data_IF_508175642396
#
_entry.id   IF_508175642396
#
_cell.length_a   1.000
_cell.length_b   1.000
_cell.length_c   1.000
_cell.angle_alpha   90.00
_cell.angle_beta   90.00
_cell.angle_gamma   90.00
#
_symmetry.space_group_name_H-M   'P 1'
#
loop_
_entity.id
_entity.type
_entity.pdbx_description
1 polymer ?
#
# COMPACT_ATOMS: atom_id res chain seq x y z
N UNK A 1 -21.09 -13.62 25.33
CA UNK A 1 -19.73 -14.78 24.98
C UNK A 1 -19.63 -14.90 23.70
N UNK A 2 -20.60 -15.99 22.85
CA UNK A 2 -20.45 -15.86 21.46
C UNK A 2 -20.30 -14.91 20.55
N UNK A 3 -21.53 -14.20 20.63
CA UNK A 3 -22.17 -13.21 19.30
C UNK A 3 -21.10 -11.92 19.71
N UNK A 4 -20.02 -11.74 20.59
CA UNK A 4 -19.46 -10.84 20.46
C UNK A 4 -18.14 -10.86 20.05
N UNK A 5 -17.60 -12.39 19.92
CA UNK A 5 -16.21 -12.52 19.60
C UNK A 5 -16.84 -12.65 18.01
N UNK A 6 -18.00 -13.27 17.50
CA UNK A 6 -18.35 -13.10 16.08
C UNK A 6 -18.48 -11.83 15.77
N UNK A 7 -18.73 -10.66 16.03
CA UNK A 7 -19.25 -9.19 15.47
C UNK A 7 -17.55 -8.69 15.78
N UNK A 8 -16.82 -9.21 16.07
CA UNK A 8 -15.37 -8.43 16.47
C UNK A 8 -14.57 -9.47 15.05
N UNK A 9 -15.00 -10.47 14.90
CA UNK A 9 -14.40 -11.05 13.92
C UNK A 9 -14.90 -10.74 12.32
N UNK A 10 -16.40 -10.40 12.46
CA UNK A 10 -16.90 -9.67 11.07
C UNK A 10 -16.34 -8.23 10.86
N UNK A 11 -15.92 -7.62 11.72
CA UNK A 11 -15.30 -6.38 12.10
C UNK A 11 -13.81 -6.42 11.21
N UNK A 12 -13.04 -7.07 11.97
CA UNK A 12 -11.59 -7.61 11.52
C UNK A 12 -11.56 -7.91 9.97
N UNK A 13 -12.43 -8.77 9.66
CA UNK A 13 -12.86 -9.52 8.26
C UNK A 13 -12.92 -8.12 7.45
N UNK A 14 -13.91 -7.12 7.66
CA UNK A 14 -14.51 -6.13 7.44
C UNK A 14 -13.63 -5.26 6.94
N UNK A 15 -13.12 -4.93 7.88
CA UNK A 15 -11.02 -3.86 7.89
C UNK A 15 -10.60 -4.29 7.11
N UNK A 16 -10.18 -5.67 6.70
CA UNK A 16 -9.09 -6.01 5.70
C UNK A 16 -9.64 -6.22 4.78
N UNK A 17 -10.85 -6.06 4.17
CA UNK A 17 -11.67 -6.17 3.01
C UNK A 17 -11.33 -4.24 2.28
N UNK A 18 -11.56 -3.84 3.18
CA UNK A 18 -10.89 -2.32 2.85
C UNK A 18 -9.69 -1.74 2.48
N UNK A 19 -8.69 -2.44 3.28
CA UNK A 19 -7.47 -2.37 3.32
C UNK A 19 -7.25 -2.71 1.63
N UNK A 20 -7.42 -4.55 1.29
CA UNK A 20 -7.14 -4.69 0.78
C UNK A 20 -7.28 -4.27 -1.18
N UNK A 21 -8.65 -3.74 -0.75
CA UNK A 21 -9.26 -2.73 -1.52
C UNK A 21 -8.49 -1.66 -1.86
N UNK A 22 -8.37 -0.91 -1.18
CA UNK A 22 -7.20 0.40 -0.60
C UNK A 22 -5.66 0.37 -1.55
N UNK A 23 -5.11 -1.12 -0.86
CA UNK A 23 -3.94 -1.26 -1.56
C UNK A 23 -3.93 -1.74 -2.85
N UNK A 24 -5.08 -2.43 -3.88
CA UNK A 24 -5.41 -2.82 -4.78
C UNK A 24 -5.44 -1.62 -5.93
N UNK A 25 -6.02 -0.57 -5.15
CA UNK A 25 -6.01 1.17 -6.09
C UNK A 25 -4.74 1.40 -5.65
N UNK A 26 -4.07 1.56 -4.64
CA UNK A 26 -2.81 2.22 -4.92
C UNK A 26 -1.89 1.48 -5.62
N UNK A 27 -1.82 0.17 -5.39
CA UNK A 27 -1.24 -0.62 -6.75
C UNK A 27 -1.29 0.00 -8.14
N UNK A 28 -2.54 -0.01 -8.64
CA UNK A 28 -3.13 0.82 -9.56
C UNK A 28 -2.61 2.22 -10.00
N UNK A 29 -2.68 2.56 -9.05
CA UNK A 29 -2.22 4.07 -9.29
C UNK A 29 -0.64 4.30 -9.27
N UNK A 30 0.32 3.59 -8.71
CA UNK A 30 1.61 3.52 -8.22
C UNK A 30 2.05 2.98 -10.15
N UNK A 31 1.04 2.09 -10.68
CA UNK A 31 1.58 1.73 -11.91
C UNK A 31 1.39 2.74 -12.99
N UNK A 32 0.24 3.62 -12.89
CA UNK A 32 -0.41 4.38 -13.99
C UNK A 32 1.06 5.41 -13.86
N UNK A 33 1.19 5.68 -12.16
CA UNK A 33 2.33 6.60 -12.63
C UNK A 33 3.96 6.53 -12.92
N UNK A 34 4.14 5.56 -12.86
CA UNK A 34 5.56 4.43 -13.86
C UNK A 34 5.18 5.05 -15.08
N UNK A 35 4.19 4.14 -15.68
CA UNK A 35 4.29 3.91 -16.83
C UNK A 35 4.00 5.73 -17.30
N UNK A 36 3.55 6.95 -16.93
CA UNK A 36 3.02 8.31 -17.28
C UNK A 36 4.78 8.44 -17.12
N UNK A 37 5.49 8.25 -16.08
CA UNK A 37 6.76 9.24 -15.41
C UNK A 37 7.80 9.08 -16.76
N UNK A 38 7.62 7.26 -17.19
CA UNK A 38 8.66 6.58 -18.55
C UNK A 38 8.10 7.62 -19.47
N UNK A 39 7.21 7.86 -19.71
CA UNK A 39 6.65 8.27 -21.35
C UNK A 39 7.25 9.78 -21.16
N UNK A 40 7.17 10.33 -20.30
CA UNK A 40 7.53 12.09 -20.36
C UNK A 40 9.13 11.64 -20.58
N UNK A 41 9.98 11.18 -19.63
CA UNK A 41 11.39 10.73 -19.86
C UNK A 41 11.94 10.83 -21.40
N UNK A 42 11.17 9.48 -21.87
CA UNK A 42 11.14 8.97 -23.20
C UNK A 42 11.13 9.80 -24.23
N UNK A 43 10.38 10.78 -24.16
CA UNK A 43 9.80 12.09 -25.20
C UNK A 43 10.88 13.51 -24.43
N UNK A 44 11.71 13.05 -24.30
CA UNK A 44 12.92 14.33 -24.45
C UNK A 44 14.12 13.94 -24.71
N UNK A 45 14.49 14.72 -25.61
CA UNK A 45 16.73 15.04 -25.80
C UNK A 45 16.88 15.04 -24.76
N UNK A 46 18.21 15.04 -24.99
CA UNK A 46 19.20 14.33 -23.45
C UNK A 46 18.94 15.31 -22.48
N UNK A 47 18.56 14.97 -21.51
CA UNK A 47 18.16 15.34 -20.11
C UNK A 47 19.41 15.78 -19.58
N UNK A 48 19.63 17.34 -18.73
CA UNK A 48 20.36 17.67 -17.96
C UNK A 48 20.60 16.43 -16.85
N UNK A 49 21.62 16.39 -16.20
CA UNK A 49 22.22 15.45 -15.41
C UNK A 49 21.17 15.53 -14.13
N UNK A 50 20.53 16.75 -13.99
CA UNK A 50 19.64 16.87 -12.81
C UNK A 50 18.76 16.47 -12.73
N UNK A 51 17.66 16.49 -13.95
CA UNK A 51 16.50 15.97 -14.21
C UNK A 51 16.65 14.59 -14.53
N UNK A 52 17.93 13.75 -14.98
CA UNK A 52 17.68 12.24 -14.64
C UNK A 52 17.77 11.71 -13.30
N UNK A 53 18.73 12.49 -12.44
CA UNK A 53 18.71 12.01 -11.23
C UNK A 53 17.29 12.27 -10.36
N UNK A 54 16.53 13.20 -10.49
CA UNK A 54 15.42 13.37 -9.90
C UNK A 54 14.00 12.30 -10.67
N UNK A 55 14.58 12.39 -12.05
CA UNK A 55 13.17 11.13 -12.22
C UNK A 55 13.94 9.44 -12.07
N UNK A 56 15.18 9.21 -11.81
CA UNK A 56 15.75 8.37 -11.25
C UNK A 56 14.83 8.26 -9.35
N UNK A 57 14.71 9.40 -9.20
CA UNK A 57 14.34 9.31 -7.46
C UNK A 57 12.57 9.10 -7.23
N UNK A 58 12.25 9.39 -8.12
CA UNK A 58 10.77 9.52 -8.65
C UNK A 58 10.11 7.99 -8.90
N UNK A 59 10.97 7.47 -10.05
CA UNK A 59 11.28 6.09 -10.06
C UNK A 59 11.04 5.26 -8.75
N UNK A 60 12.30 5.02 -8.24
CA UNK A 60 13.00 4.58 -6.96
C UNK A 60 11.80 4.47 -5.68
N UNK A 61 11.18 5.85 -5.33
CA UNK A 61 10.34 6.01 -4.62
C UNK A 61 8.77 4.98 -5.27
N UNK A 62 8.42 5.10 -6.61
CA UNK A 62 7.10 4.19 -7.22
C UNK A 62 7.34 2.63 -6.65
N UNK A 63 9.13 1.90 -7.28
CA UNK A 63 9.54 0.93 -6.66
C UNK A 63 9.16 0.40 -5.02
N UNK A 64 9.72 1.40 -4.39
CA UNK A 64 9.43 1.49 -2.63
C UNK A 64 7.59 1.31 -2.51
N UNK A 65 6.69 1.71 -3.29
CA UNK A 65 5.24 1.92 -2.87
C UNK A 65 4.90 0.24 -3.19
N UNK A 66 5.36 0.22 -4.52
CA UNK A 66 5.30 -1.27 -5.07
C UNK A 66 5.37 -2.21 -4.47
N UNK A 67 6.33 -2.36 -3.42
CA UNK A 67 7.17 -3.53 -3.04
C UNK A 67 5.89 -3.86 -1.15
N UNK A 68 6.06 -2.32 -1.00
CA UNK A 68 5.37 -2.20 0.59
C UNK A 68 3.87 -2.32 0.33
N UNK A 69 3.08 -2.15 -0.45
CA UNK A 69 2.17 -2.76 -1.32
C UNK A 69 1.79 -3.99 -0.62
N UNK A 70 2.44 -4.91 -2.23
CA UNK A 70 2.87 -6.19 -2.04
C UNK A 70 3.15 -7.21 -0.56
N UNK A 71 4.28 -5.99 0.18
CA UNK A 71 4.58 -6.74 1.39
C UNK A 71 2.79 -6.77 2.48
N UNK A 72 1.89 -5.32 2.36
CA UNK A 72 1.02 -5.05 3.24
C UNK A 72 -0.21 -6.59 3.19
N UNK A 73 -0.44 -6.72 1.57
CA UNK A 73 -1.17 -7.38 0.75
C UNK A 73 -1.20 -9.03 1.13
N UNK A 74 0.24 -9.64 1.03
CA UNK A 74 0.85 -10.54 1.99
C UNK A 74 0.81 -11.25 3.98
N UNK A 75 0.56 -9.97 3.79
CA UNK A 75 0.62 -10.12 5.55
C UNK A 75 -0.77 -9.58 6.08
N UNK A 76 -1.95 -9.52 5.30
CA UNK A 76 -3.13 -9.27 5.45
C UNK A 76 -3.73 -10.99 5.48
N UNK A 77 -3.13 -11.72 4.13
CA UNK A 77 -3.64 -12.65 3.56
C UNK A 77 -3.05 -13.58 4.91
N UNK A 78 -1.57 -13.62 5.30
CA UNK A 78 -1.43 -14.66 6.32
C UNK A 78 -2.24 -14.17 7.89
N UNK A 79 -2.77 -13.03 7.94
CA UNK A 79 -3.60 -12.90 9.04
C UNK A 79 -4.90 -13.47 9.06
N UNK A 80 -5.63 -13.24 7.69
CA UNK A 80 -7.10 -13.69 7.47
C UNK A 80 -6.96 -15.09 7.19
N UNK A 81 -5.79 -16.04 6.84
CA UNK A 81 -5.13 -17.56 6.67
C UNK A 81 -5.37 -17.90 8.76
N UNK A 82 -4.49 -17.27 9.66
CA UNK A 82 -4.61 -17.42 11.38
C UNK A 82 -5.84 -17.09 11.67
N UNK A 83 -6.54 -16.42 11.29
CA UNK A 83 -7.97 -15.46 11.88
C UNK A 83 -8.87 -17.30 11.69
N UNK A 84 -9.14 -17.33 10.16
CA UNK A 84 -9.72 -18.25 9.64
C UNK A 84 -9.31 -20.13 10.29
N UNK A 85 -8.25 -20.21 10.65
CA UNK A 85 -7.78 -21.05 11.36
C UNK A 85 -7.75 -20.83 13.01
N UNK A 86 -7.92 -20.09 13.72
CA UNK A 86 -8.21 -19.77 14.53
C UNK A 86 -9.92 -20.27 15.26
N UNK A 87 -11.18 -20.07 14.20
CA UNK A 87 -12.24 -19.95 13.66
C UNK A 87 -12.97 -21.80 14.12
N UNK A 88 -11.69 -22.29 13.54
CA UNK A 88 -12.05 -23.64 13.17
C UNK A 88 -12.07 -24.61 14.51
N UNK A 89 -10.87 -24.11 15.06
CA UNK A 89 -10.57 -24.22 16.85
C UNK A 89 -11.48 -23.74 17.78
N UNK A 90 -12.19 -22.85 17.55
CA UNK A 90 -12.65 -22.23 18.55
C UNK A 90 -11.55 -21.50 19.69
N UNK A 91 -10.35 -21.33 19.01
CA UNK A 91 -9.07 -20.31 19.53
C UNK A 91 -9.13 -18.94 19.27
N UNK A 92 -10.24 -17.82 18.68
CA UNK A 92 -10.67 -16.59 17.70
C UNK A 92 -9.75 -15.80 18.95
N UNK A 93 -9.34 -14.87 18.06
CA UNK A 93 -8.45 -13.95 18.53
C UNK A 93 -7.46 -14.15 20.18
N UNK A 94 -6.12 -14.92 19.82
CA UNK A 94 -5.42 -15.45 21.05
C UNK A 94 -4.87 -13.47 21.29
N UNK A 95 -4.00 -13.50 22.11
CA UNK A 95 -2.67 -12.41 21.92
C UNK A 95 -2.01 -12.09 21.35
N UNK A 96 -1.69 -13.27 20.46
CA UNK A 96 -0.87 -12.77 19.32
C UNK A 96 -1.61 -12.95 18.29
N UNK A 97 -2.44 -13.16 17.69
CA UNK A 97 -3.64 -12.62 16.42
C UNK A 97 -3.92 -10.92 16.72
N UNK A 98 -3.98 -10.77 17.87
CA UNK A 98 -4.35 -9.38 18.40
C UNK A 98 -3.11 -8.29 18.03
N UNK A 99 -2.00 -8.98 18.33
CA UNK A 99 -0.58 -8.03 18.25
C UNK A 99 -0.02 -8.14 16.62
N UNK A 100 -0.15 -9.46 16.43
CA UNK A 100 -0.12 -8.97 14.45
C UNK A 100 -1.74 -8.14 13.79
N UNK A 101 -2.24 -7.81 14.35
CA UNK A 101 -3.69 -7.20 13.78
C UNK A 101 -3.15 -5.82 14.22
N UNK A 102 -2.71 -5.55 15.25
CA UNK A 102 -2.59 -3.96 15.66
C UNK A 102 -0.84 -3.88 14.75
N UNK A 103 -0.14 -4.86 14.59
CA UNK A 103 1.09 -4.10 13.94
C UNK A 103 0.65 -4.09 12.40
N UNK A 104 -0.70 -4.64 11.45
CA UNK A 104 -0.93 -4.38 10.52
C UNK A 104 -1.77 -3.06 10.60
N UNK A 105 -2.45 -2.59 11.36
CA UNK A 105 -3.26 -1.45 11.35
C UNK A 105 -2.20 -0.13 11.35
N UNK A 106 -1.02 -0.31 12.36
CA UNK A 106 0.39 0.67 12.37
C UNK A 106 0.78 1.05 10.93
N UNK A 107 1.11 -0.43 10.36
CA UNK A 107 1.33 -0.08 9.21
C UNK A 107 0.67 0.59 7.80
N UNK A 108 -0.42 -0.49 7.99
CA UNK A 108 -1.73 0.32 7.09
C UNK A 108 -1.76 1.98 7.39
N UNK A 109 -1.70 2.39 8.57
CA UNK A 109 -1.58 3.96 8.96
C UNK A 109 -0.79 4.44 8.14
N UNK A 110 0.69 3.97 8.67
CA UNK A 110 1.81 4.74 8.20
C UNK A 110 1.90 4.97 6.55
N UNK A 111 1.23 3.79 5.87
CA UNK A 111 1.21 3.33 4.52
C UNK A 111 0.77 4.90 3.82
N UNK A 112 -0.68 4.96 4.58
CA UNK A 112 -2.02 6.05 4.09
C UNK A 112 -1.11 7.71 4.31
N UNK A 113 -0.55 7.61 5.37
CA UNK A 113 0.32 9.15 5.79
C UNK A 113 1.45 9.34 4.38
N UNK A 114 2.58 8.41 4.07
CA UNK A 114 3.44 8.51 3.16
C UNK A 114 2.94 8.40 1.81
N UNK A 115 1.79 7.40 1.51
CA UNK A 115 1.23 7.76 -0.10
C UNK A 115 0.96 8.61 -0.10
N UNK A 116 -0.10 9.46 0.49
CA UNK A 116 -0.36 10.86 0.56
C UNK A 116 0.42 11.66 0.44
N UNK A 117 1.55 11.62 0.92
CA UNK A 117 2.75 12.83 0.96
C UNK A 117 3.31 12.42 -0.33
N UNK A 118 3.59 11.38 -0.62
CA UNK A 118 4.19 10.83 -2.42
C UNK A 118 3.31 11.20 -3.32
N UNK A 119 2.02 11.27 -3.26
CA UNK A 119 1.10 11.54 -4.42
C UNK A 119 0.97 13.19 -4.36
N UNK A 120 1.65 13.54 -3.70
CA UNK A 120 1.41 15.21 -4.11
C UNK A 120 2.08 15.67 -4.38
N UNK A 121 3.91 14.84 -3.92
CA UNK A 121 5.38 15.07 -4.87
C UNK A 121 5.60 14.39 -5.94
N UNK A 122 5.02 13.53 -6.48
CA UNK A 122 5.02 13.13 -7.90
C UNK A 122 3.84 13.88 -8.66
N UNK A 123 3.06 14.60 -8.44
CA UNK A 123 2.24 15.34 -9.04
C UNK A 123 2.83 16.50 -9.11
N UNK A 124 3.03 16.93 -8.55
CA UNK A 124 4.24 18.71 -8.41
C UNK A 124 5.26 18.12 -9.41
N UNK A 125 6.43 17.23 -9.40
CA UNK A 125 7.18 16.67 -10.24
C UNK A 125 6.56 16.76 -11.75
N UNK A 126 5.50 15.97 -11.73
CA UNK A 126 4.55 15.93 -13.36
C UNK A 126 4.31 16.95 -13.94
N UNK A 127 3.63 18.02 -13.05
CA UNK A 127 2.98 19.36 -13.45
C UNK A 127 4.27 20.18 -14.11
N UNK A 128 5.95 20.21 -13.43
CA UNK A 128 6.64 20.79 -13.26
C UNK A 128 7.83 20.60 -14.70
N UNK A 129 7.39 19.18 -15.16
CA UNK A 129 7.80 18.56 -16.66
C UNK A 129 7.42 19.91 -17.32
N UNK A 130 8.06 20.12 -18.76
CA UNK A 130 8.04 20.75 -19.66
C UNK A 130 7.18 20.04 -20.35
N UNK A 131 6.54 19.38 -20.47
CA UNK A 131 5.62 18.74 -21.68
C UNK A 131 3.77 18.87 -20.84
N UNK A 132 3.43 19.01 -19.81
CA UNK A 132 2.46 19.85 -19.25
C UNK A 132 2.84 21.64 -19.35
#
# INVERSE_FOLDING_TARGET
>A
MRTEKYRQLIDVHLLHRVWQSELDIALQEVNFWEVLLNSLHADTEPAPSARDEAWKTELAQLHHFRRLIKRLQEEMQQLDEQIAAGVRVDHVLDTDSRLTHQYVQTEMDSFHADFRVFKTEIRQYITAQPTF
#
